data_IF_472253142274
#
_entry.id   IF_472253142274
#
_cell.length_a   1.000
_cell.length_b   1.000
_cell.length_c   1.000
_cell.angle_alpha   90.00
_cell.angle_beta   90.00
_cell.angle_gamma   90.00
#
_symmetry.space_group_name_H-M   'P 1'
#
loop_
_entity.id
_entity.type
_entity.pdbx_description
1 polymer ?
#
# COMPACT_ATOMS: atom_id res chain seq x y z
N UNK A 1 6.37 -32.81 15.97
CA UNK A 1 5.25 -33.24 15.46
C UNK A 1 5.41 -31.24 14.86
N UNK A 2 6.29 -30.18 15.83
CA UNK A 2 6.10 -28.95 15.35
C UNK A 2 6.76 -28.22 14.04
N UNK A 3 7.66 -29.46 13.33
CA UNK A 3 8.19 -28.77 11.67
C UNK A 3 7.69 -28.90 10.99
N UNK A 4 6.28 -29.73 10.60
CA UNK A 4 5.70 -29.61 9.33
C UNK A 4 4.52 -28.07 9.19
N UNK A 5 4.60 -27.44 9.57
CA UNK A 5 3.77 -26.11 9.56
C UNK A 5 4.64 -25.22 8.86
N UNK A 6 5.65 -24.79 9.38
CA UNK A 6 6.79 -24.02 8.44
C UNK A 6 6.94 -24.01 6.81
N UNK A 7 6.82 -25.17 6.58
CA UNK A 7 7.11 -25.46 5.10
C UNK A 7 6.06 -24.93 3.85
N UNK A 8 4.44 -24.79 4.79
CA UNK A 8 3.25 -24.59 3.71
C UNK A 8 3.24 -23.02 3.40
N UNK A 9 4.27 -22.08 4.45
CA UNK A 9 4.09 -20.91 4.17
C UNK A 9 4.53 -20.07 2.88
N UNK A 10 5.52 -20.92 2.31
CA UNK A 10 6.26 -20.41 1.48
C UNK A 10 5.92 -21.07 -0.01
N UNK A 11 5.06 -21.73 -0.22
CA UNK A 11 4.11 -22.42 -1.12
C UNK A 11 2.77 -21.55 -2.14
N UNK A 12 2.75 -20.24 -1.33
CA UNK A 12 1.45 -19.84 -1.52
C UNK A 12 1.46 -18.86 -2.79
N UNK A 13 2.54 -18.25 -3.22
CA UNK A 13 2.89 -18.27 -4.23
C UNK A 13 2.72 -18.35 -5.99
N UNK A 14 1.93 -19.76 -5.52
CA UNK A 14 1.67 -20.43 -6.69
C UNK A 14 0.07 -21.02 -7.15
N UNK A 15 -0.80 -20.56 -6.41
CA UNK A 15 -2.17 -20.20 -6.64
C UNK A 15 -2.34 -18.96 -6.72
N UNK A 16 -2.67 -19.27 -8.24
CA UNK A 16 -3.59 -17.96 -8.68
C UNK A 16 -5.21 -18.24 -8.07
N UNK A 17 -5.19 -17.23 -7.41
CA UNK A 17 -6.61 -17.52 -6.63
C UNK A 17 -6.93 -16.02 -7.04
N UNK A 18 -7.88 -16.32 -8.00
CA UNK A 18 -8.61 -15.26 -8.52
C UNK A 18 -10.03 -16.11 -8.44
N UNK A 19 -9.84 -16.01 -7.01
CA UNK A 19 -11.66 -16.26 -6.68
C UNK A 19 -11.60 -15.21 -5.95
N UNK A 20 -12.96 -14.13 -5.97
CA UNK A 20 -13.37 -12.83 -5.39
C UNK A 20 -14.19 -13.31 -4.54
N UNK A 21 -13.59 -14.53 -3.55
CA UNK A 21 -14.11 -14.62 -2.22
C UNK A 21 -13.46 -14.86 -1.14
N UNK A 22 -12.25 -15.06 -1.24
CA UNK A 22 -11.09 -15.25 -0.23
C UNK A 22 -11.09 -14.04 1.04
N UNK A 23 -11.62 -14.24 1.97
CA UNK A 23 -11.13 -13.24 2.83
C UNK A 23 -10.53 -13.81 3.79
N UNK A 24 -9.68 -12.80 3.98
CA UNK A 24 -8.27 -12.09 4.83
C UNK A 24 -8.19 -11.74 6.19
N UNK A 25 -8.36 -12.82 7.03
CA UNK A 25 -7.97 -12.32 8.31
C UNK A 25 -7.00 -12.24 9.62
N UNK A 26 -6.31 -10.80 9.50
CA UNK A 26 -5.65 -10.23 10.37
C UNK A 26 -5.38 -10.90 11.92
N UNK A 27 -5.09 -12.05 12.56
CA UNK A 27 -5.02 -12.29 13.80
C UNK A 27 -3.58 -13.54 13.92
N UNK A 28 -4.32 -13.78 15.30
CA UNK A 28 -2.65 -13.58 16.05
C UNK A 28 -2.23 -15.44 15.76
N UNK A 29 -2.66 -15.72 15.16
CA UNK A 29 -2.09 -17.43 14.51
C UNK A 29 -2.23 -17.44 12.79
N UNK A 30 -1.08 -17.64 11.81
CA UNK A 30 -1.17 -17.56 10.84
C UNK A 30 -1.98 -18.92 10.61
N UNK A 31 -2.84 -19.11 9.50
CA UNK A 31 -3.58 -20.30 9.08
C UNK A 31 -4.14 -19.96 8.06
N UNK A 32 -4.44 -21.06 7.03
CA UNK A 32 -5.32 -21.38 6.09
C UNK A 32 -6.26 -21.90 6.21
N UNK A 33 -7.25 -21.93 6.35
CA UNK A 33 -8.91 -22.70 6.25
C UNK A 33 -8.98 -23.71 4.77
N UNK A 34 -10.04 -24.70 5.54
CA UNK A 34 -10.24 -25.07 4.54
C UNK A 34 -11.17 -24.53 3.17
N UNK A 35 -11.91 -23.62 3.69
CA UNK A 35 -12.50 -23.05 2.84
C UNK A 35 -11.63 -21.57 1.87
N UNK A 36 -10.64 -21.70 2.35
CA UNK A 36 -9.63 -20.87 1.42
C UNK A 36 -9.43 -19.70 2.56
N UNK A 37 -10.19 -19.74 3.80
CA UNK A 37 -9.43 -17.94 4.20
C UNK A 37 -8.11 -18.31 4.91
N UNK A 38 -7.59 -17.10 4.68
CA UNK A 38 -6.17 -17.12 4.76
C UNK A 38 -6.21 -16.52 6.59
N UNK A 39 -5.61 -16.99 7.27
CA UNK A 39 -5.32 -15.57 8.19
C UNK A 39 -3.58 -15.20 8.65
N UNK A 40 -3.33 -14.27 8.93
CA UNK A 40 -2.17 -13.83 9.05
C UNK A 40 -1.69 -13.50 10.90
N UNK A 41 -0.32 -14.04 10.87
CA UNK A 41 0.23 -13.81 12.15
C UNK A 41 0.11 -12.15 13.13
N UNK A 42 0.31 -11.99 13.72
CA UNK A 42 -0.06 -10.71 15.15
C UNK A 42 1.79 -10.06 14.39
N UNK A 43 2.52 -10.98 14.18
CA UNK A 43 3.95 -10.91 14.38
C UNK A 43 4.39 -10.86 12.75
N UNK A 44 3.43 -11.27 12.24
CA UNK A 44 3.50 -11.71 10.56
C UNK A 44 3.40 -9.69 10.24
N UNK A 45 2.36 -9.68 10.81
CA UNK A 45 1.86 -8.42 10.50
C UNK A 45 2.48 -6.79 10.58
N UNK A 46 3.19 -7.01 11.53
CA UNK A 46 3.69 -5.77 12.77
C UNK A 46 5.58 -5.88 11.68
N UNK A 47 5.73 -6.99 11.35
CA UNK A 47 6.99 -7.33 10.43
C UNK A 47 7.29 -7.16 9.28
N UNK A 48 5.47 -6.70 8.74
CA UNK A 48 6.00 -6.56 7.12
C UNK A 48 6.75 -5.69 6.63
N UNK A 49 6.48 -5.70 5.61
CA UNK A 49 7.62 -4.61 4.83
C UNK A 49 7.24 -4.30 3.35
N UNK A 50 7.07 -3.31 3.02
CA UNK A 50 6.48 -3.10 1.58
C UNK A 50 7.59 -3.81 0.36
N UNK A 51 7.35 -4.22 -0.86
CA UNK A 51 7.95 -4.35 -1.85
C UNK A 51 8.56 -3.25 -2.32
N UNK A 52 7.54 -1.84 -2.15
CA UNK A 52 8.04 -0.56 -2.87
C UNK A 52 8.59 0.09 -1.76
N UNK A 53 9.73 -0.32 -0.33
CA UNK A 53 9.65 0.43 0.60
C UNK A 53 10.57 1.77 0.29
N UNK A 54 11.14 1.33 -0.78
CA UNK A 54 12.75 2.03 -1.51
C UNK A 54 11.61 3.64 -1.97
N UNK A 55 10.26 3.57 -2.52
CA UNK A 55 9.74 4.74 -1.99
C UNK A 55 8.58 5.13 -1.48
N UNK A 56 8.79 4.78 -0.14
CA UNK A 56 8.29 5.44 0.96
C UNK A 56 9.73 6.53 2.18
N UNK A 57 8.80 7.19 2.87
CA UNK A 57 9.73 8.29 3.51
C UNK A 57 9.45 7.04 4.99
N UNK A 58 8.81 6.38 5.62
CA UNK A 58 8.74 6.14 6.71
C UNK A 58 8.32 7.13 8.01
N UNK A 59 8.58 7.96 7.82
CA UNK A 59 8.03 9.39 8.53
C UNK A 59 7.16 9.20 9.13
N UNK A 60 5.87 8.80 8.82
CA UNK A 60 4.62 9.06 9.47
C UNK A 60 4.33 7.66 10.13
N UNK A 61 5.19 6.43 9.83
CA UNK A 61 4.82 5.13 10.10
C UNK A 61 5.52 5.31 11.33
N UNK A 62 6.58 5.89 11.60
CA UNK A 62 7.80 6.29 12.99
C UNK A 62 6.79 6.94 13.66
N UNK A 63 5.54 7.16 13.80
CA UNK A 63 4.70 8.45 14.51
C UNK A 63 3.76 7.52 15.40
N UNK A 64 3.57 6.00 14.68
CA UNK A 64 2.37 5.35 14.98
C UNK A 64 2.71 4.34 16.39
N UNK A 65 1.61 4.16 17.30
CA UNK A 65 1.75 3.15 17.95
C UNK A 65 1.61 1.75 17.43
N UNK A 66 1.56 0.82 18.09
CA UNK A 66 1.97 -0.94 18.11
C UNK A 66 0.26 -1.23 17.29
N UNK A 67 -0.52 -0.30 17.86
CA UNK A 67 -1.55 -1.47 16.99
C UNK A 67 -1.73 -0.45 15.26
N UNK A 68 -2.10 1.27 15.73
CA UNK A 68 -1.96 1.64 14.30
C UNK A 68 -0.90 1.64 13.25
N UNK A 69 0.13 0.70 13.85
CA UNK A 69 1.71 0.21 12.76
C UNK A 69 1.05 -1.12 12.08
N UNK A 70 -0.06 -1.89 13.16
CA UNK A 70 -0.40 -2.86 12.78
C UNK A 70 -1.41 -3.17 11.84
N UNK A 71 -2.17 -1.89 12.18
CA UNK A 71 -3.41 -1.40 10.98
C UNK A 71 -2.72 -0.96 9.37
N UNK A 72 -1.72 -0.06 9.88
CA UNK A 72 -0.98 0.59 8.64
C UNK A 72 -0.53 -0.71 7.86
N UNK A 73 0.25 -1.66 8.73
CA UNK A 73 1.00 -2.92 7.77
C UNK A 73 -0.30 -3.42 7.02
N UNK A 74 -0.92 -4.27 8.05
CA UNK A 74 -2.53 -4.53 7.38
C UNK A 74 -2.87 -3.93 6.28
N UNK A 75 -3.18 -2.76 6.01
CA UNK A 75 -3.81 -2.07 4.89
C UNK A 75 -2.72 -1.65 3.70
N UNK A 76 -1.95 -1.80 3.95
CA UNK A 76 -0.42 -2.16 3.36
C UNK A 76 -0.77 -3.08 2.68
N UNK A 77 -0.50 -3.84 3.11
CA UNK A 77 -0.20 -5.79 2.83
C UNK A 77 -1.68 -6.06 2.04
N UNK A 78 -2.92 -5.63 2.10
CA UNK A 78 -4.10 -5.86 1.35
C UNK A 78 -4.07 -4.69 0.23
N UNK A 79 -3.42 -3.80 0.07
CA UNK A 79 -3.16 -2.56 -1.41
C UNK A 79 -2.09 -3.54 -2.11
N UNK A 80 -1.24 -3.73 -1.58
CA UNK A 80 0.02 -4.85 -2.57
C UNK A 80 -0.81 -6.12 -3.23
N UNK A 81 -1.60 -6.69 -2.72
CA UNK A 81 -1.83 -8.03 -2.54
C UNK A 81 -3.00 -7.91 -3.66
N UNK A 82 -3.77 -6.47 -3.51
CA UNK A 82 -4.88 -6.33 -4.05
C UNK A 82 -6.03 -6.70 -3.53
N UNK A 83 -5.99 -7.22 -2.04
CA UNK A 83 -7.75 -7.53 -1.38
C UNK A 83 -8.09 -6.42 -1.25
N UNK A 84 -10.01 -6.74 -1.50
CA UNK A 84 -10.43 -5.98 -1.34
C UNK A 84 -11.34 -5.90 0.30
N UNK A 85 -11.47 -6.64 0.99
CA UNK A 85 -12.18 -7.11 2.19
C UNK A 85 -11.31 -7.70 2.93
N UNK A 86 -10.55 -7.14 4.19
CA UNK A 86 -9.92 -7.50 5.32
C UNK A 86 -10.48 -7.08 6.17
N UNK A 87 -9.98 -8.26 7.44
CA UNK A 87 -10.57 -8.73 8.97
C UNK A 87 -9.41 -7.83 9.93
N UNK A 88 -9.45 -6.94 10.86
CA UNK A 88 -8.89 -6.66 11.70
C UNK A 88 -9.41 -6.89 13.06
N UNK A 89 -8.58 -7.74 14.20
CA UNK A 89 -9.02 -7.98 15.17
C UNK A 89 -9.20 -6.54 16.01
N UNK A 90 -10.84 -6.92 16.58
CA UNK A 90 -11.10 -5.98 17.24
C UNK A 90 -10.10 -5.28 18.69
N UNK A 91 -8.99 -5.81 19.36
CA UNK A 91 -8.44 -5.17 19.95
C UNK A 91 -7.16 -4.80 19.34
N UNK A 92 -6.87 -4.35 18.25
CA UNK A 92 -6.26 -3.11 17.60
C UNK A 92 -6.52 -1.90 18.01
N UNK A 93 -8.00 -1.87 17.93
CA UNK A 93 -8.26 -0.33 17.64
C UNK A 93 -8.35 0.14 18.88
N UNK A 94 -7.76 1.20 19.32
CA UNK A 94 -7.61 1.68 20.98
C UNK A 94 -8.83 1.98 22.03
N UNK A 95 -9.71 2.09 21.08
CA UNK A 95 -11.44 2.56 22.18
C UNK A 95 -11.10 4.08 22.31
N UNK A 96 -10.57 4.69 21.79
CA UNK A 96 -9.98 6.39 22.50
C UNK A 96 -10.62 6.93 21.24
N UNK A 97 -10.80 6.74 20.14
CA UNK A 97 -11.23 7.68 19.10
C UNK A 97 -12.61 6.42 18.83
N UNK A 98 -13.15 7.33 17.77
CA UNK A 98 -13.89 6.71 17.00
C UNK A 98 -13.28 5.30 15.71
N UNK A 99 -13.73 3.96 15.88
CA UNK A 99 -12.45 2.95 15.11
C UNK A 99 -12.50 4.10 13.26
N UNK A 100 -13.69 4.23 13.03
CA UNK A 100 -13.49 4.91 11.55
C UNK A 100 -12.70 6.06 11.89
N UNK A 101 -12.44 6.97 12.58
CA UNK A 101 -11.64 7.93 12.48
C UNK A 101 -10.13 7.35 12.62
N UNK A 102 -9.98 6.27 13.82
CA UNK A 102 -8.47 6.31 13.60
C UNK A 102 -8.11 5.43 12.44
N UNK A 103 -8.87 4.41 11.94
CA UNK A 103 -8.63 4.02 10.65
C UNK A 103 -8.10 5.01 9.36
N UNK A 104 -8.88 5.94 9.51
CA UNK A 104 -8.79 6.90 8.50
C UNK A 104 -7.59 8.00 8.65
N UNK A 105 -7.00 8.08 10.30
CA UNK A 105 -5.80 8.46 10.52
C UNK A 105 -4.58 7.74 9.89
N UNK A 106 -4.55 6.31 10.21
CA UNK A 106 -3.81 5.21 9.77
C UNK A 106 -3.96 5.36 8.30
N UNK A 107 -4.67 5.52 7.50
CA UNK A 107 -4.35 5.13 5.88
C UNK A 107 -4.03 6.83 5.82
N UNK A 108 -4.04 8.09 6.30
CA UNK A 108 -3.74 9.20 5.82
C UNK A 108 -2.60 9.18 5.91
N UNK A 109 -2.06 8.11 7.08
CA UNK A 109 -0.88 8.24 7.38
C UNK A 109 0.08 7.61 6.15
N UNK A 110 -0.68 6.29 5.73
CA UNK A 110 -0.12 5.64 4.83
C UNK A 110 0.40 6.49 3.58
N UNK A 111 -0.78 6.92 3.09
CA UNK A 111 -0.71 7.51 2.04
C UNK A 111 0.02 8.97 1.85
N UNK A 112 0.46 9.53 3.15
CA UNK A 112 1.60 10.19 3.03
C UNK A 112 2.62 9.84 3.45
N UNK A 113 3.25 8.37 3.58
CA UNK A 113 4.49 7.96 3.27
C UNK A 113 4.73 7.08 2.24
N UNK A 114 3.51 6.79 1.42
CA UNK A 114 3.79 6.04 0.22
C UNK A 114 2.52 6.35 -0.57
N UNK A 115 2.34 7.48 -1.29
CA UNK A 115 1.45 7.54 -2.16
C UNK A 115 0.96 6.52 -3.88
N UNK A 116 2.15 5.71 -3.71
CA UNK A 116 2.32 5.14 -4.78
C UNK A 116 1.80 3.72 -4.34
N UNK A 117 1.46 2.93 -3.07
CA UNK A 117 1.07 1.99 -2.43
C UNK A 117 -0.72 2.53 -2.20
N UNK A 118 -0.84 3.45 -1.78
CA UNK A 118 -2.21 4.00 -0.75
C UNK A 118 -2.71 4.49 -1.60
N UNK A 119 -2.49 5.11 -3.22
CA UNK A 119 -3.23 6.21 -3.34
C UNK A 119 -4.52 5.51 -3.69
N UNK A 120 -5.05 4.29 -3.44
CA UNK A 120 -6.20 3.38 -4.10
C UNK A 120 -7.51 3.41 -3.01
N UNK A 121 -6.65 3.56 -1.83
CA UNK A 121 -7.68 3.13 -0.09
C UNK A 121 -7.98 4.20 0.28
N UNK A 122 -7.79 5.34 -0.08
CA UNK A 122 -7.92 6.31 0.92
C UNK A 122 -9.38 6.92 0.74
N UNK A 123 -10.20 7.12 -0.33
CA UNK A 123 -11.09 7.82 -0.64
C UNK A 123 -12.40 7.00 -0.48
N UNK A 124 -12.15 5.58 -0.73
CA UNK A 124 -13.51 4.85 -0.26
C UNK A 124 -13.38 3.10 0.06
N UNK A 125 -12.13 3.41 1.65
CA UNK A 125 -12.13 3.11 2.44
C UNK A 125 -13.46 3.01 3.82
N UNK A 126 -13.89 1.60 3.82
CA UNK A 126 -15.05 1.52 4.77
C UNK A 126 -14.99 0.73 5.45
N UNK A 127 -15.56 1.29 6.60
CA UNK A 127 -15.96 0.10 8.24
C UNK A 127 -16.70 -0.36 7.93
N UNK A 128 -17.43 -1.96 7.95
CA UNK A 128 -18.67 -2.15 7.37
C UNK A 128 -19.49 -1.81 8.35
N UNK A 129 -19.08 -1.62 9.81
CA UNK A 129 -19.95 -1.84 11.27
C UNK A 129 -19.74 -3.13 11.31
N UNK A 130 -19.79 -4.28 10.44
CA UNK A 130 -20.43 -5.35 11.07
C UNK A 130 -19.02 -6.04 11.91
N UNK A 131 -19.16 -6.85 13.19
CA UNK A 131 -18.29 -7.74 13.77
C UNK A 131 -18.27 -8.85 13.27
N UNK A 132 -17.63 -9.48 12.45
CA UNK A 132 -17.01 -10.97 12.46
C UNK A 132 -16.88 -11.76 13.40
N UNK A 133 -17.06 -13.05 13.77
CA UNK A 133 -16.08 -14.23 14.53
C UNK A 133 -15.46 -15.41 13.76
N UNK A 134 -14.43 -15.00 14.35
CA UNK A 134 -13.32 -16.22 13.16
C UNK A 134 -12.15 -16.53 14.43
N UNK A 135 -12.39 -17.92 14.53
CA UNK A 135 -11.46 -18.78 15.04
C UNK A 135 -11.62 -18.36 16.76
N UNK A 136 -12.84 -18.03 17.34
CA UNK A 136 -12.45 -17.28 18.75
C UNK A 136 -12.55 -15.56 18.50
N UNK A 137 -12.85 -15.20 17.73
CA UNK A 137 -12.28 -13.76 18.26
C UNK A 137 -13.33 -12.80 17.33
N UNK A 138 -13.14 -11.86 18.08
CA UNK A 138 -14.10 -10.85 17.06
C UNK A 138 -12.98 -10.05 16.02
N UNK A 139 -13.37 -9.55 15.01
CA UNK A 139 -12.96 -9.27 14.44
C UNK A 139 -13.67 -7.75 13.39
N UNK A 140 -13.02 -6.55 12.93
CA UNK A 140 -13.77 -5.17 12.16
C UNK A 140 -14.03 -5.66 10.32
N UNK A 141 -14.75 -6.13 9.63
CA UNK A 141 -14.49 -6.00 8.52
C UNK A 141 -14.17 -4.88 8.25
N UNK A 142 -13.44 -4.74 6.71
CA UNK A 142 -12.54 -3.37 6.66
C UNK A 142 -13.00 -3.66 4.65
N UNK A 143 -13.54 -2.72 4.31
CA UNK A 143 -13.87 -2.62 2.74
C UNK A 143 -12.90 -2.11 1.95
N UNK A 144 -11.77 -2.29 1.20
CA UNK A 144 -11.45 -1.35 0.83
C UNK A 144 -11.75 -1.63 -1.09
N UNK A 145 -11.55 -0.38 -1.79
CA UNK A 145 -11.47 -0.28 -2.82
C UNK A 145 -10.26 -0.85 -3.68
N UNK A 146 -10.69 -2.11 -4.71
CA UNK A 146 -9.62 -2.75 -5.70
C UNK A 146 -9.57 -2.27 -6.68
N UNK A 147 -8.56 -1.24 -7.22
CA UNK A 147 -8.32 -1.61 -8.77
C UNK A 147 -7.67 -2.63 -9.27
N UNK A 148 -8.63 -2.59 -10.23
CA UNK A 148 -8.28 -3.83 -10.79
C UNK A 148 -7.32 -4.33 -11.40
N UNK A 149 -6.56 -5.09 -12.48
CA UNK A 149 -5.69 -5.70 -13.15
C UNK A 149 -5.00 -4.63 -13.78
N UNK A 150 -5.23 -3.75 -14.76
CA UNK A 150 -5.34 -2.63 -15.37
C UNK A 150 -4.20 -1.93 -14.50
N UNK A 151 -4.87 -1.47 -12.92
CA UNK A 151 -4.05 -0.42 -11.96
C UNK A 151 -2.65 -1.17 -12.10
N UNK A 152 -2.65 -2.85 -11.39
CA UNK A 152 -1.86 -3.54 -11.02
C UNK A 152 -0.74 -3.33 -12.24
N UNK A 153 -1.17 -2.99 -13.43
CA UNK A 153 0.03 -3.13 -14.59
C UNK A 153 0.27 -1.92 -14.54
N UNK A 154 -0.07 -1.19 -14.59
CA UNK A 154 0.08 0.51 -14.62
C UNK A 154 1.13 0.88 -13.51
N UNK A 155 0.98 0.27 -12.45
CA UNK A 155 1.63 0.25 -11.07
C UNK A 155 2.97 0.18 -11.04
N UNK A 156 3.29 -1.30 -11.38
CA UNK A 156 4.26 -1.85 -11.91
C UNK A 156 5.03 -1.19 -12.83
N UNK A 157 4.38 -0.77 -14.09
CA UNK A 157 5.59 0.20 -15.10
C UNK A 157 6.26 1.14 -14.65
N UNK A 158 4.74 2.20 -13.61
CA UNK A 158 5.53 3.06 -12.94
C UNK A 158 6.69 2.87 -12.31
N UNK A 159 6.74 1.94 -11.32
CA UNK A 159 7.64 1.92 -10.52
C UNK A 159 9.30 1.17 -11.20
N UNK A 160 9.02 0.42 -12.65
CA UNK A 160 9.95 0.36 -13.69
C UNK A 160 10.59 1.56 -13.88
N UNK A 161 9.66 2.14 -13.78
CA UNK A 161 10.42 4.19 -15.16
C UNK A 161 10.81 4.33 -13.71
N UNK A 162 10.62 4.95 -12.71
CA UNK A 162 11.08 5.20 -12.10
C UNK A 162 12.32 4.97 -11.20
N UNK A 163 12.59 3.44 -11.52
CA UNK A 163 13.90 2.99 -11.06
C UNK A 163 14.61 3.61 -12.43
N UNK A 164 14.37 3.60 -13.62
CA UNK A 164 15.32 3.97 -14.69
C UNK A 164 15.26 5.15 -14.58
N UNK A 165 14.80 6.32 -14.02
CA UNK A 165 14.73 7.59 -14.17
C UNK A 165 16.10 8.28 -12.43
N UNK A 166 15.77 7.13 -11.42
CA UNK A 166 16.70 7.61 -10.94
C UNK A 166 18.32 6.62 -11.17
N UNK A 167 17.93 5.37 -12.09
CA UNK A 167 19.51 5.08 -12.13
C UNK A 167 19.97 6.01 -13.18
N UNK A 168 19.50 6.68 -13.72
CA UNK A 168 19.86 8.12 -14.86
C UNK A 168 19.92 9.05 -14.15
N UNK A 169 20.80 9.29 -13.17
CA UNK A 169 20.95 10.44 -12.38
C UNK A 169 22.70 10.47 -12.85
N UNK A 170 23.34 11.73 -13.42
CA UNK A 170 24.33 11.73 -13.42
C UNK A 170 25.25 11.43 -11.84
N UNK A 171 26.98 11.02 -12.43
CA UNK A 171 28.06 11.04 -11.04
C UNK A 171 27.89 12.21 -10.59
N UNK A 172 28.20 13.02 -11.31
CA UNK A 172 28.44 14.17 -11.12
C UNK A 172 27.23 15.18 -10.16
N UNK A 173 26.24 14.54 -9.56
CA UNK A 173 25.20 14.89 -9.11
C UNK A 173 25.02 14.23 -8.24
N UNK A 174 26.58 14.39 -6.82
CA UNK A 174 26.42 13.46 -6.13
C UNK A 174 26.46 14.23 -4.51
N UNK A 175 25.49 14.63 -4.15
CA UNK A 175 24.74 15.44 -3.09
C UNK A 175 23.44 15.18 -3.00
N UNK A 176 22.17 15.22 -2.43
CA UNK A 176 20.98 15.32 -2.35
C UNK A 176 20.27 16.34 -3.27
N UNK A 177 20.81 17.36 -3.05
CA UNK A 177 20.76 18.92 -3.14
C UNK A 177 20.69 18.87 -4.92
N UNK A 178 21.59 18.13 -5.44
CA UNK A 178 21.79 18.14 -7.39
C UNK A 178 21.09 16.92 -7.74
N UNK A 179 20.93 15.70 -6.84
CA UNK A 179 19.95 14.81 -7.22
C UNK A 179 18.44 14.99 -7.49
N UNK A 180 18.12 15.64 -6.41
CA UNK A 180 16.50 16.30 -5.79
C UNK A 180 16.03 17.68 -7.48
N UNK A 181 17.67 18.68 -7.64
CA UNK A 181 17.05 19.01 -8.76
C UNK A 181 17.05 18.26 -10.51
N UNK A 182 18.38 17.50 -10.37
CA UNK A 182 18.11 16.68 -11.26
C UNK A 182 16.81 15.90 -11.96
N UNK A 183 16.28 15.10 -10.78
CA UNK A 183 14.97 14.77 -10.83
C UNK A 183 13.70 15.65 -10.63
N UNK A 184 13.58 17.06 -10.38
CA UNK A 184 12.75 17.94 -10.74
C UNK A 184 12.75 18.38 -12.17
N UNK A 185 13.90 18.96 -12.70
CA UNK A 185 14.20 18.89 -14.04
C UNK A 185 13.44 17.56 -15.02
N UNK A 186 13.68 16.70 -14.46
CA UNK A 186 13.41 15.94 -15.42
C UNK A 186 11.97 15.76 -15.38
N UNK A 187 10.97 15.88 -14.48
CA UNK A 187 9.78 15.60 -14.01
C UNK A 187 9.15 16.46 -14.67
N UNK A 188 9.49 18.40 -14.81
CA UNK A 188 9.33 19.44 -15.38
C UNK A 188 9.26 19.58 -16.68
N UNK A 189 10.23 18.57 -17.21
CA UNK A 189 10.78 18.55 -18.99
C UNK A 189 10.35 17.00 -19.65
N UNK A 190 9.73 16.58 -19.06
CA UNK A 190 8.99 14.89 -19.61
C UNK A 190 7.39 15.00 -19.36
N UNK A 191 6.74 15.63 -18.53
CA UNK A 191 5.52 16.19 -18.38
C UNK A 191 4.78 17.38 -18.34
N UNK A 192 3.30 17.41 -18.92
CA UNK A 192 2.58 18.43 -19.08
C UNK A 192 1.28 18.43 -17.75
N UNK A 193 1.13 19.61 -17.34
CA UNK A 193 0.13 19.73 -16.34
C UNK A 193 -1.25 19.60 -17.33
N UNK A 194 -2.14 19.26 -16.63
CA UNK A 194 -3.51 18.96 -17.18
C UNK A 194 -4.69 19.67 -16.66
N UNK A 195 -5.30 20.44 -17.04
CA UNK A 195 -6.67 21.74 -16.04
C UNK A 195 -8.03 20.93 -16.59
N UNK A 196 -7.64 20.84 -17.74
CA UNK A 196 -9.20 20.07 -18.32
C UNK A 196 -10.14 18.83 -18.72
N UNK A 197 -10.64 18.23 -17.61
CA UNK A 197 -11.35 16.95 -18.33
C UNK A 197 -10.73 16.11 -17.88
N UNK A 198 -9.36 15.72 -17.35
CA UNK A 198 -8.52 14.87 -17.33
C UNK A 198 -8.82 13.94 -15.72
N UNK A 199 -9.52 12.80 -16.41
CA UNK A 199 -9.99 12.31 -15.03
C UNK A 199 -8.55 11.05 -14.51
N UNK A 200 -7.94 11.30 -13.68
CA UNK A 200 -7.06 10.58 -13.02
C UNK A 200 -7.78 9.05 -13.21
N UNK A 201 -6.86 8.33 -13.85
CA UNK A 201 -7.32 7.00 -13.94
C UNK A 201 -6.69 6.38 -12.40
N UNK A 202 -6.71 6.84 -11.21
CA UNK A 202 -6.57 6.42 -10.24
C UNK A 202 -4.91 5.72 -10.16
N UNK A 203 -3.95 6.29 -10.57
CA UNK A 203 -2.35 5.98 -10.74
C UNK A 203 -1.71 7.15 -10.96
N UNK A 204 -2.04 8.12 -10.08
CA UNK A 204 -1.61 9.37 -10.84
C UNK A 204 -0.30 9.42 -10.87
N UNK A 205 0.90 8.73 -10.38
CA UNK A 205 2.35 8.46 -10.84
C UNK A 205 2.76 8.22 -12.04
N UNK A 206 1.88 6.66 -12.08
CA UNK A 206 1.96 6.35 -13.47
C UNK A 206 1.76 7.66 -15.24
N UNK A 207 0.39 7.88 -14.31
CA UNK A 207 -0.41 9.10 -15.42
C UNK A 207 1.13 9.50 -15.61
N UNK A 208 1.77 10.65 -14.68
CA UNK A 208 2.50 11.26 -15.42
C UNK A 208 3.73 10.78 -15.88
N UNK A 209 5.03 9.17 -15.17
CA UNK A 209 5.54 8.90 -15.96
C UNK A 209 5.58 7.93 -17.02
N UNK A 210 4.70 7.53 -17.15
CA UNK A 210 4.07 6.71 -18.16
C UNK A 210 3.50 7.65 -19.34
N UNK A 211 2.57 8.22 -19.02
CA UNK A 211 1.71 8.96 -20.16
C UNK A 211 2.20 10.49 -20.21
N UNK A 212 3.13 11.09 -19.24
CA UNK A 212 3.30 12.43 -19.68
C UNK A 212 2.88 13.58 -19.07
N UNK A 213 1.50 13.24 -18.18
CA UNK A 213 0.60 13.88 -18.30
C UNK A 213 0.23 13.83 -16.60
N UNK A 214 -0.20 14.89 -15.80
CA UNK A 214 -0.70 14.57 -14.71
C UNK A 214 -1.53 15.90 -14.21
N UNK A 215 -1.89 15.96 -13.05
CA UNK A 215 -2.43 17.37 -12.18
C UNK A 215 -1.77 17.36 -11.00
N UNK A 216 -2.05 18.20 -10.04
CA UNK A 216 -1.39 18.15 -8.83
C UNK A 216 -1.13 17.15 -8.23
N UNK A 217 -1.37 16.16 -7.53
CA UNK A 217 -1.00 14.76 -6.75
C UNK A 217 -0.32 13.93 -7.99
N UNK A 218 -0.06 13.59 -9.22
CA UNK A 218 0.55 12.87 -9.80
C UNK A 218 2.09 13.75 -10.08
N UNK A 219 2.12 15.19 -9.63
CA UNK A 219 3.67 15.87 -9.47
C UNK A 219 4.09 16.13 -8.50
N UNK A 220 2.98 16.14 -7.58
CA UNK A 220 3.39 15.34 -6.00
C UNK A 220 3.74 14.31 -5.69
N UNK A 221 2.95 13.27 -5.78
CA UNK A 221 3.57 12.20 -5.75
C UNK A 221 4.63 11.22 -6.14
N UNK A 222 4.59 11.68 -7.97
CA UNK A 222 5.99 11.69 -8.36
C UNK A 222 7.35 11.79 -7.79
N UNK A 223 7.42 13.27 -7.72
CA UNK A 223 8.50 13.50 -7.09
C UNK A 223 9.05 13.08 -5.93
N UNK A 224 8.04 13.33 -4.90
CA UNK A 224 8.35 12.41 -3.67
C UNK A 224 8.84 10.64 -3.83
N UNK A 225 7.94 10.14 -4.53
CA UNK A 225 8.60 8.61 -4.95
C UNK A 225 10.23 8.99 -5.21
N UNK A 226 10.33 9.99 -6.27
CA UNK A 226 11.42 9.67 -6.94
C UNK A 226 12.77 10.28 -5.99
N UNK A 227 12.20 11.02 -4.99
CA UNK A 227 13.54 11.18 -3.83
C UNK A 227 13.63 10.35 -2.81
N UNK A 228 12.93 9.80 -2.79
CA UNK A 228 12.44 8.63 -1.66
C UNK A 228 13.69 7.55 -2.38
N UNK A 229 13.54 7.41 -3.50
CA UNK A 229 14.64 6.02 -4.49
C UNK A 229 15.85 6.43 -4.73
N UNK A 230 16.08 8.01 -4.37
CA UNK A 230 17.36 8.72 -4.88
C UNK A 230 18.51 8.48 -3.82
#
# INVERSE_FOLDING_TARGET
PAAAVVGAIYILPLFDITSSNTLYYFGNDASVAADGTISLGKEEVLGYSSKYSDTMTGYFKAQLNENETYIYNAVMYASENGYSDIFLPEDVFDGGYDRLQELEYVITFLSCDSPFVAHNYTTNSKLTGNIEQFAGKSYHHIQLETLGEEYTSRREAAYEKAKSVVASIPQECNTDRKKAQYLYNYVAENSIYVTDGYSTRNVPIADLLIDGKAICDGYADTVTMLFNMA
#
